data_IF_888097627666
#
_entry.id   IF_888097627666
#
_cell.length_a   1.000
_cell.length_b   1.000
_cell.length_c   1.000
_cell.angle_alpha   90.00
_cell.angle_beta   90.00
_cell.angle_gamma   90.00
#
_symmetry.space_group_name_H-M   'P 1'
#
loop_
_entity.id
_entity.type
_entity.pdbx_description
1 polymer ?
#
# COMPACT_ATOMS: atom_id res chain seq x y z
N UNK A 1 -53.12 60.13 7.29
CA UNK A 1 -52.64 61.26 8.22
C UNK A 1 -52.94 60.19 9.64
N UNK A 2 -52.14 60.35 10.30
CA UNK A 2 -51.49 59.50 11.53
C UNK A 2 -51.06 58.22 11.39
N UNK A 3 -49.58 58.53 12.04
CA UNK A 3 -48.66 57.25 12.76
C UNK A 3 -48.79 57.24 14.52
N UNK A 4 -48.87 55.88 14.95
CA UNK A 4 -47.95 55.48 15.85
C UNK A 4 -47.25 54.45 16.35
N UNK A 5 -46.04 54.54 15.98
CA UNK A 5 -44.97 54.04 17.60
C UNK A 5 -45.23 52.39 17.04
N UNK A 6 -43.86 52.07 17.31
CA UNK A 6 -42.76 51.83 17.61
C UNK A 6 -42.13 50.96 18.53
N UNK A 7 -41.83 49.69 18.60
CA UNK A 7 -40.96 48.97 19.45
C UNK A 7 -39.80 48.67 18.71
N UNK A 8 -38.82 49.02 19.15
CA UNK A 8 -37.30 48.47 18.47
C UNK A 8 -37.16 47.22 19.14
N UNK A 9 -36.65 45.87 18.40
CA UNK A 9 -36.03 44.63 19.23
C UNK A 9 -34.52 45.06 18.42
N UNK A 10 -33.41 45.09 19.23
CA UNK A 10 -32.22 45.45 19.16
C UNK A 10 -32.03 43.57 19.14
N UNK A 11 -31.64 43.22 17.64
CA UNK A 11 -31.11 42.15 17.94
C UNK A 11 -29.65 41.67 18.34
N UNK A 12 -29.46 41.25 19.25
CA UNK A 12 -28.10 41.27 19.94
C UNK A 12 -27.16 39.82 18.74
N UNK A 13 -25.89 40.59 17.86
CA UNK A 13 -25.38 39.64 17.16
C UNK A 13 -24.50 38.81 18.47
N UNK A 14 -24.74 37.56 18.76
CA UNK A 14 -23.12 37.12 18.80
C UNK A 14 -22.15 36.59 18.23
N UNK A 15 -21.30 36.98 17.97
CA UNK A 15 -20.06 36.50 17.36
C UNK A 15 -19.49 35.74 17.99
N UNK A 16 -19.99 34.43 17.78
CA UNK A 16 -19.07 33.07 17.96
C UNK A 16 -17.45 33.17 17.35
N UNK A 17 -16.81 33.61 17.53
CA UNK A 17 -15.25 33.10 17.72
C UNK A 17 -14.76 31.88 17.39
N UNK A 18 -15.17 30.77 16.70
CA UNK A 18 -14.87 29.56 16.61
C UNK A 18 -12.99 29.64 16.30
N UNK A 19 -12.31 29.47 17.34
CA UNK A 19 -10.94 29.16 17.07
C UNK A 19 -11.12 27.65 16.82
N UNK A 20 -10.17 27.21 15.71
CA UNK A 20 -9.43 26.13 15.96
C UNK A 20 -9.20 25.15 14.51
N UNK A 21 -8.25 25.33 14.00
CA UNK A 21 -7.95 23.38 13.26
C UNK A 21 -8.41 23.41 11.60
N UNK A 22 -7.73 24.06 10.46
CA UNK A 22 -7.62 23.55 9.71
C UNK A 22 -6.88 22.22 9.21
N UNK A 23 -8.25 20.89 9.71
CA UNK A 23 -7.75 20.25 9.50
C UNK A 23 -8.85 19.68 8.58
N UNK A 24 -7.98 19.37 7.03
CA UNK A 24 -8.81 18.64 6.13
C UNK A 24 -9.48 17.47 6.66
N UNK A 25 -10.79 17.65 6.21
CA UNK A 25 -11.62 16.47 5.97
C UNK A 25 -10.40 15.27 5.81
N UNK A 26 -10.31 13.86 6.51
CA UNK A 26 -9.84 12.94 6.05
C UNK A 26 -10.88 12.57 5.28
N UNK A 27 -10.61 12.30 4.22
CA UNK A 27 -11.44 11.72 3.36
C UNK A 27 -11.32 9.92 3.24
N UNK A 28 -12.56 9.29 4.09
CA UNK A 28 -12.66 7.93 3.84
C UNK A 28 -12.79 7.12 2.41
N UNK A 29 -12.10 6.73 2.14
CA UNK A 29 -12.13 6.06 0.97
C UNK A 29 -12.49 4.83 1.30
N UNK A 30 -13.79 4.45 1.16
CA UNK A 30 -14.32 3.00 1.16
C UNK A 30 -14.15 1.84 0.56
N UNK A 31 -13.16 2.11 -0.48
CA UNK A 31 -12.19 1.15 -1.23
C UNK A 31 -11.03 0.93 -1.27
N UNK A 32 -10.20 2.17 -0.13
CA UNK A 32 -8.91 1.10 0.03
C UNK A 32 -8.96 0.50 1.52
N UNK A 33 -8.06 -0.57 1.06
CA UNK A 33 -7.96 -1.93 2.50
C UNK A 33 -7.47 -1.52 3.55
N UNK A 34 -8.37 -1.41 4.67
CA UNK A 34 -8.22 -1.11 5.99
C UNK A 34 -6.50 -1.93 6.40
N UNK A 35 -5.31 -1.12 6.49
CA UNK A 35 -4.52 -1.92 7.42
C UNK A 35 -5.05 -3.02 8.31
N UNK A 36 -5.60 -3.27 9.09
CA UNK A 36 -5.97 -4.23 10.04
C UNK A 36 -6.80 -5.57 9.60
N UNK A 37 -6.79 -5.25 8.12
CA UNK A 37 -7.84 -6.50 7.26
C UNK A 37 -6.60 -7.20 6.29
N UNK A 38 -5.57 -6.81 5.82
CA UNK A 38 -5.05 -7.10 4.98
C UNK A 38 -3.69 -7.70 5.94
N UNK A 39 -2.57 -8.62 4.96
CA UNK A 39 -1.01 -8.86 5.14
C UNK A 39 -0.55 -7.58 5.13
N UNK A 40 1.10 -7.72 5.86
CA UNK A 40 1.14 -6.64 5.68
C UNK A 40 2.73 -6.95 5.75
N UNK A 41 3.95 -6.54 5.01
CA UNK A 41 5.35 -6.81 4.95
C UNK A 41 5.60 -5.12 4.57
N UNK A 42 7.60 -5.15 5.57
CA UNK A 42 8.12 -4.09 4.93
C UNK A 42 9.38 -5.04 4.37
N UNK A 43 10.10 -4.75 3.68
CA UNK A 43 11.00 -5.24 2.42
C UNK A 43 11.84 -4.44 2.44
N UNK A 44 13.39 -5.13 2.70
CA UNK A 44 14.70 -5.19 2.52
C UNK A 44 15.79 -5.86 1.90
N UNK A 45 16.38 -5.78 1.45
CA UNK A 45 17.70 -5.96 0.58
C UNK A 45 18.03 -6.96 1.76
N UNK A 46 18.19 -8.44 0.79
CA UNK A 46 19.08 -9.68 1.40
C UNK A 46 20.57 -9.24 2.35
N UNK A 47 20.57 -9.81 2.88
CA UNK A 47 22.10 -9.73 3.49
C UNK A 47 23.00 -9.83 3.05
N UNK A 48 23.33 -10.79 1.92
CA UNK A 48 24.37 -10.60 0.71
C UNK A 48 24.97 -9.93 0.01
N UNK A 49 23.67 -8.87 -0.13
CA UNK A 49 23.43 -7.85 -0.77
C UNK A 49 24.15 -6.44 -0.45
N UNK A 50 23.38 -6.22 1.23
CA UNK A 50 23.85 -5.09 1.89
C UNK A 50 25.42 -4.14 1.23
N UNK A 51 25.32 -3.18 1.44
CA UNK A 51 26.43 -2.50 0.60
C UNK A 51 26.68 -2.32 -0.78
N UNK A 52 25.87 -3.30 -1.62
CA UNK A 52 26.00 -2.96 -2.86
C UNK A 52 24.82 -2.41 -3.45
N UNK A 53 23.32 -2.44 -2.77
CA UNK A 53 21.85 -2.11 -2.91
C UNK A 53 21.31 -2.35 -1.50
N UNK A 54 20.42 -1.23 -1.52
CA UNK A 54 19.55 -0.86 -0.26
C UNK A 54 18.30 -0.77 -0.53
N UNK A 55 17.81 -1.77 -1.46
CA UNK A 55 16.63 -1.20 -1.70
C UNK A 55 15.30 -1.65 -0.24
N UNK A 56 14.80 -0.60 -0.38
CA UNK A 56 13.57 -0.78 0.58
C UNK A 56 12.50 -0.72 0.41
N UNK A 57 10.79 -0.77 1.14
CA UNK A 57 10.09 -0.72 0.63
C UNK A 57 8.79 -1.26 1.60
N UNK A 58 7.77 -1.18 1.11
CA UNK A 58 6.59 -2.18 2.29
C UNK A 58 5.49 -2.81 1.11
N UNK A 59 5.05 -3.39 1.59
CA UNK A 59 4.04 -3.98 0.63
C UNK A 59 2.75 -5.53 1.57
N UNK A 60 1.93 -5.09 0.75
CA UNK A 60 0.67 -5.81 1.56
C UNK A 60 -0.23 -7.13 0.35
N UNK A 61 -1.21 -7.82 0.84
CA UNK A 61 -2.60 -8.51 0.21
C UNK A 61 -3.06 -8.33 1.14
N UNK A 62 -4.72 -8.61 0.27
CA UNK A 62 -5.82 -8.71 1.06
C UNK A 62 -6.68 -8.96 0.15
N UNK A 63 -8.34 -9.13 0.32
CA UNK A 63 -9.33 -8.91 -0.31
C UNK A 63 -9.57 -8.00 -1.60
N UNK A 64 -9.57 -7.92 -2.60
CA UNK A 64 -9.62 -7.40 -4.03
C UNK A 64 -11.32 -6.92 -4.00
N UNK A 65 -11.25 -5.49 -3.47
CA UNK A 65 -12.71 -4.72 -3.39
C UNK A 65 -13.45 -5.56 -2.24
N UNK A 66 -13.35 -6.00 -1.15
CA UNK A 66 -13.93 -7.08 -0.41
C UNK A 66 -14.60 -8.12 -0.79
N UNK A 67 -13.91 -8.53 -1.96
CA UNK A 67 -14.51 -10.30 -2.49
C UNK A 67 -13.65 -10.57 -2.26
N UNK A 68 -13.08 -11.77 -1.03
CA UNK A 68 -12.03 -12.95 -0.53
C UNK A 68 -11.78 -13.69 -2.12
N UNK A 69 -12.95 -13.78 -3.11
CA UNK A 69 -12.58 -15.21 -3.72
C UNK A 69 -10.76 -14.26 -4.54
N UNK A 70 -11.02 -13.41 -4.47
CA UNK A 70 -9.62 -12.68 -5.14
C UNK A 70 -8.99 -12.00 -4.56
N UNK A 71 -7.55 -12.10 -4.50
CA UNK A 71 -6.42 -11.32 -3.62
C UNK A 71 -6.05 -10.30 -4.78
N UNK A 72 -5.75 -9.02 -3.94
CA UNK A 72 -5.17 -7.69 -4.34
C UNK A 72 -3.89 -7.86 -2.97
N UNK A 73 -2.95 -7.60 -4.11
CA UNK A 73 -1.34 -6.88 -3.62
C UNK A 73 -1.02 -6.02 -4.50
N UNK A 74 -0.17 -5.36 -3.28
CA UNK A 74 0.58 -4.19 -3.45
C UNK A 74 2.15 -3.98 -2.92
N UNK A 75 2.89 -3.27 -3.93
CA UNK A 75 4.49 -3.36 -3.13
C UNK A 75 4.51 -2.28 -3.94
N UNK A 76 5.44 -1.42 -2.61
CA UNK A 76 6.13 -0.45 -3.10
C UNK A 76 8.05 -0.44 -2.56
N UNK A 77 8.59 0.34 -3.57
CA UNK A 77 9.64 0.46 -3.49
C UNK A 77 10.16 1.83 -3.59
N UNK A 78 11.70 1.75 -2.63
CA UNK A 78 12.38 3.07 -2.87
C UNK A 78 14.14 2.68 -2.42
N UNK A 79 14.79 3.45 -2.76
CA UNK A 79 16.20 3.49 -2.91
C UNK A 79 16.48 2.94 -4.11
N UNK A 80 15.79 2.08 -5.52
CA UNK A 80 16.00 1.91 -6.38
C UNK A 80 16.70 2.38 -7.39
N UNK A 81 17.11 1.71 -8.70
CA UNK A 81 18.00 2.87 -10.04
C UNK A 81 16.96 3.29 -10.92
N UNK A 82 16.76 4.62 -11.26
CA UNK A 82 15.52 5.15 -12.11
C UNK A 82 15.78 4.52 -13.45
N UNK A 83 14.80 4.26 -14.03
CA UNK A 83 14.71 3.62 -15.04
C UNK A 83 14.56 2.11 -15.25
N UNK A 84 14.98 1.42 -13.83
CA UNK A 84 14.96 -0.11 -13.08
C UNK A 84 13.52 -0.49 -13.61
N UNK A 85 13.53 -1.91 -14.30
CA UNK A 85 12.05 -2.24 -13.99
C UNK A 85 12.63 -3.71 -13.24
N UNK A 86 11.86 -4.11 -12.32
CA UNK A 86 11.55 -5.23 -11.48
C UNK A 86 10.85 -5.75 -11.80
N UNK A 87 10.91 -7.50 -11.83
CA UNK A 87 9.35 -8.33 -11.81
C UNK A 87 9.40 -8.68 -9.76
N UNK A 88 8.13 -8.50 -9.69
CA UNK A 88 8.29 -9.06 -8.44
C UNK A 88 6.87 -9.66 -8.11
N UNK A 89 6.37 -10.53 -7.01
CA UNK A 89 5.80 -11.37 -6.88
C UNK A 89 5.35 -11.66 -5.07
N UNK A 90 4.02 -12.07 -4.96
CA UNK A 90 3.89 -12.90 -3.50
C UNK A 90 4.11 -14.27 -3.70
N UNK A 91 4.94 -14.65 -2.92
CA UNK A 91 4.93 -16.32 -2.71
C UNK A 91 5.02 -17.09 -1.78
N UNK A 92 4.49 -17.86 -1.86
CA UNK A 92 4.33 -18.87 -0.56
C UNK A 92 5.57 -19.46 -0.03
N UNK A 93 5.71 -19.34 1.80
CA UNK A 93 7.12 -19.45 2.35
C UNK A 93 7.55 -18.25 2.98
N UNK A 94 8.47 -18.07 3.20
CA UNK A 94 9.62 -17.06 3.79
C UNK A 94 10.80 -16.46 2.61
N UNK A 95 11.29 -15.39 2.56
CA UNK A 95 12.46 -14.68 2.33
C UNK A 95 13.66 -16.10 2.45
N UNK A 96 14.09 -16.31 1.47
CA UNK A 96 15.42 -17.22 0.98
C UNK A 96 14.55 -18.94 1.24
N UNK A 97 12.83 -18.87 1.60
CA UNK A 97 12.81 -20.35 1.53
C UNK A 97 11.12 -20.56 0.86
N UNK A 98 11.56 -20.11 -0.19
CA UNK A 98 10.07 -20.30 -1.56
C UNK A 98 9.78 -21.47 -1.87
N UNK A 99 9.08 -21.00 -2.05
CA UNK A 99 7.98 -22.68 -2.32
C UNK A 99 6.72 -22.46 -3.57
N UNK A 100 7.34 -21.17 -4.22
CA UNK A 100 6.48 -21.05 -5.71
C UNK A 100 5.75 -19.47 -5.64
N UNK A 101 5.13 -19.22 -6.49
CA UNK A 101 4.62 -17.76 -6.63
C UNK A 101 3.08 -17.83 -6.42
N UNK A 102 2.14 -17.00 -5.88
CA UNK A 102 0.88 -16.90 -5.32
C UNK A 102 0.00 -16.79 -6.66
N UNK A 103 -0.86 -17.87 -7.29
CA UNK A 103 -1.32 -17.14 -8.47
C UNK A 103 -0.45 -17.27 -9.91
N UNK A 104 -0.92 -16.70 -10.73
CA UNK A 104 -0.73 -16.39 -12.36
C UNK A 104 0.71 -15.17 -12.13
N UNK A 105 1.71 -15.46 -12.83
CA UNK A 105 3.16 -14.64 -12.51
C UNK A 105 2.56 -13.76 -13.52
N UNK A 106 2.01 -13.75 -14.69
CA UNK A 106 1.89 -12.39 -15.68
C UNK A 106 0.40 -11.57 -14.98
N UNK A 107 0.15 -11.66 -13.83
CA UNK A 107 -0.93 -10.80 -13.57
C UNK A 107 0.01 -10.19 -12.33
N UNK A 108 1.51 -10.27 -12.54
CA UNK A 108 2.27 -9.02 -11.89
C UNK A 108 3.10 -8.04 -12.75
N UNK A 109 2.46 -6.98 -12.90
CA UNK A 109 2.87 -6.09 -13.43
C UNK A 109 4.71 -5.55 -13.05
N UNK A 110 5.40 -5.63 -13.76
CA UNK A 110 6.70 -5.13 -13.14
C UNK A 110 6.87 -3.69 -12.20
N UNK A 111 8.05 -3.40 -11.32
CA UNK A 111 8.01 -2.02 -10.81
C UNK A 111 8.63 -1.08 -11.47
N UNK A 112 8.17 -0.44 -12.72
CA UNK A 112 8.86 0.86 -13.32
C UNK A 112 9.57 1.98 -12.32
N UNK A 113 10.95 2.20 -11.79
CA UNK A 113 11.35 2.83 -11.28
C UNK A 113 11.48 4.48 -11.65
N UNK A 114 10.76 4.99 -10.88
CA UNK A 114 11.04 6.74 -11.51
C UNK A 114 11.80 7.16 -11.25
N UNK A 115 12.00 8.67 -11.78
CA UNK A 115 13.11 9.57 -12.16
C UNK A 115 13.79 9.70 -10.37
N UNK A 116 12.84 9.43 -9.47
CA UNK A 116 13.08 9.67 -7.72
C UNK A 116 13.79 8.40 -7.08
N UNK A 117 13.71 7.30 -7.94
CA UNK A 117 14.19 6.30 -7.27
C UNK A 117 13.51 5.29 -6.59
N UNK A 118 11.48 5.70 -6.76
CA UNK A 118 10.34 4.66 -6.05
C UNK A 118 9.73 4.23 -7.27
N UNK A 119 9.35 3.12 -7.00
CA UNK A 119 8.16 2.68 -7.43
C UNK A 119 7.17 1.78 -7.17
N UNK A 120 5.68 1.73 -7.58
CA UNK A 120 4.71 1.22 -7.07
C UNK A 120 3.81 -0.05 -7.98
N UNK A 121 3.50 -1.14 -7.91
CA UNK A 121 2.65 -2.12 -8.60
C UNK A 121 1.40 -2.73 -7.44
N UNK A 122 0.76 -2.91 -8.70
CA UNK A 122 -0.56 -3.59 -7.97
C UNK A 122 -0.44 -4.96 -8.60
N UNK A 123 -1.30 -6.00 -8.24
CA UNK A 123 -1.26 -7.53 -8.60
C UNK A 123 -3.01 -8.06 -8.08
N UNK A 124 -3.54 -8.11 -9.31
CA UNK A 124 -5.18 -9.16 -8.75
C UNK A 124 -5.28 -10.52 -9.35
N UNK A 125 -4.94 -11.07 -8.34
CA UNK A 125 -4.74 -12.36 -8.55
C UNK A 125 -6.51 -13.01 -8.33
N UNK A 126 -6.56 -13.92 -9.66
CA UNK A 126 -8.00 -14.79 -9.38
C UNK A 126 -7.78 -16.13 -8.50
N UNK A 127 -7.22 -16.05 -7.26
CA UNK A 127 -6.73 -17.08 -6.01
C UNK A 127 -7.64 -16.05 -4.93
N UNK A 128 -8.29 -17.23 -3.97
CA UNK A 128 -8.74 -16.60 -2.96
C UNK A 128 -7.78 -16.41 -2.03
N UNK A 129 -7.46 -15.05 -1.09
CA UNK A 129 -6.90 -14.58 0.69
C UNK A 129 -6.88 -15.42 0.78
N UNK A 130 -5.54 -15.65 1.05
CA UNK A 130 -5.40 -16.88 2.39
C UNK A 130 -5.86 -16.35 3.79
N UNK A 131 -5.96 -17.29 4.69
CA UNK A 131 -6.67 -17.17 6.26
C UNK A 131 -5.62 -17.29 6.82
N UNK A 132 -4.48 -18.57 6.74
CA UNK A 132 -2.96 -18.47 7.10
C UNK A 132 -2.17 -19.01 6.25
N UNK A 133 -1.28 -19.34 6.88
CA UNK A 133 0.13 -19.82 5.64
C UNK A 133 1.06 -19.11 5.97
N UNK A 134 2.04 -18.94 5.36
CA UNK A 134 3.10 -18.15 4.93
C UNK A 134 3.82 -17.66 3.76
N UNK A 135 3.73 -16.22 3.85
CA UNK A 135 3.69 -15.55 2.76
C UNK A 135 4.83 -14.38 2.78
N UNK A 136 5.65 -14.00 1.03
CA UNK A 136 6.00 -12.92 1.26
C UNK A 136 6.02 -11.89 -0.04
N UNK A 137 6.85 -11.20 -0.28
CA UNK A 137 6.88 -10.15 -1.44
C UNK A 137 8.59 -10.15 -1.71
N UNK A 138 8.33 -10.96 -2.92
CA UNK A 138 10.33 -10.31 -3.23
C UNK A 138 10.06 -9.70 -4.52
N UNK A 139 11.30 -9.35 -4.76
CA UNK A 139 11.47 -7.87 -5.86
C UNK A 139 12.98 -8.90 -6.82
N UNK A 140 12.59 -8.82 -8.04
CA UNK A 140 13.85 -9.54 -8.64
C UNK A 140 14.75 -8.30 -9.17
N UNK A 141 16.13 -8.31 -9.57
CA UNK A 141 17.02 -7.40 -9.54
C UNK A 141 16.43 -6.75 -11.40
N UNK A 142 15.98 -7.65 -12.24
CA UNK A 142 15.56 -7.84 -13.87
C UNK A 142 14.94 -8.74 -14.13
N UNK A 143 14.43 -8.80 -15.23
CA UNK A 143 13.35 -9.91 -16.13
C UNK A 143 14.66 -10.71 -16.51
N UNK A 144 16.12 -10.51 -16.88
CA UNK A 144 17.14 -10.86 -17.50
C UNK A 144 18.08 -11.46 -16.18
N UNK A 145 17.94 -11.24 -14.66
CA UNK A 145 18.14 -11.80 -13.48
C UNK A 145 17.65 -12.00 -12.70
N UNK A 146 16.41 -12.81 -12.88
CA UNK A 146 15.36 -13.48 -12.11
C UNK A 146 15.44 -14.23 -10.73
N UNK A 147 17.39 -14.47 -10.47
CA UNK A 147 17.70 -14.96 -9.92
C UNK A 147 18.15 -14.49 -8.41
N UNK A 148 18.34 -12.92 -8.55
CA UNK A 148 19.11 -12.04 -7.63
C UNK A 148 17.26 -11.38 -7.55
N UNK A 149 17.53 -11.28 -5.77
CA UNK A 149 16.34 -10.41 -4.96
C UNK A 149 16.64 -9.28 -4.11
N UNK A 150 16.45 -8.06 -4.78
CA UNK A 150 16.88 -7.02 -4.83
C UNK A 150 16.24 -6.11 -3.25
N UNK A 151 15.28 -6.84 -3.20
CA UNK A 151 14.02 -6.77 -1.66
C UNK A 151 12.95 -7.72 -1.68
N UNK A 152 13.25 -8.34 -0.29
CA UNK A 152 12.25 -9.33 0.18
C UNK A 152 11.46 -8.76 1.86
N UNK A 153 10.62 -8.90 1.91
CA UNK A 153 9.56 -8.62 3.22
C UNK A 153 8.51 -10.12 3.25
N UNK A 154 8.77 -10.76 4.57
CA UNK A 154 7.80 -11.71 5.24
C UNK A 154 6.14 -10.96 5.58
N UNK A 155 5.55 -11.51 4.90
CA UNK A 155 4.10 -10.86 5.03
C UNK A 155 3.76 -11.15 6.25
N UNK A 156 3.23 -10.65 7.00
CA UNK A 156 2.57 -10.52 8.49
C UNK A 156 0.92 -10.46 8.31
N UNK A 157 0.37 -11.59 9.00
CA UNK A 157 -1.11 -11.71 9.02
C UNK A 157 -1.83 -10.52 9.63
N UNK A 158 -2.87 -10.43 9.18
CA UNK A 158 -3.72 -9.05 9.63
C UNK A 158 -4.05 -9.44 11.23
N UNK A 159 -3.95 -8.69 12.01
CA UNK A 159 -4.17 -8.27 13.84
C UNK A 159 -5.42 -8.83 13.92
N UNK A 160 -6.02 -10.19 14.26
CA UNK A 160 -7.14 -10.15 14.89
C UNK A 160 -7.78 -9.55 16.33
#
# INVERSE_FOLDING_TARGET
MRIPMGAGLAVASLVVAACGGGGRPVEINPREQMVGTRWNATLATPAELVGATEVRGTGWMGAADRDSSRTRAQVSILNAVPGGEHPWHVHVGRCGNDQGILGPPEAYDPLTVGGNGQAESTAELPVPVPSSGQYFINVHASANNMGTIVACGNLAPPSR
#
